data_IF_944587860549
#
_entry.id   IF_944587860549
#
_cell.length_a   1.000
_cell.length_b   1.000
_cell.length_c   1.000
_cell.angle_alpha   90.00
_cell.angle_beta   90.00
_cell.angle_gamma   90.00
#
_symmetry.space_group_name_H-M   'P 1'
#
loop_
_entity.id
_entity.type
_entity.pdbx_description
1 polymer ?
#
# COMPACT_ATOMS: atom_id res chain seq x y z
N UNK A 1 -4.94 5.92 -54.17
CA UNK A 1 -4.38 7.58 -54.29
C UNK A 1 -3.49 7.53 -53.25
N UNK A 2 -2.37 8.08 -53.64
CA UNK A 2 -0.92 7.93 -52.84
C UNK A 2 -1.17 9.67 -52.19
N UNK A 3 -0.78 8.88 -50.75
CA UNK A 3 0.74 10.02 -50.05
C UNK A 3 -0.18 10.95 -49.28
N UNK A 4 -0.53 11.29 -47.73
CA UNK A 4 -0.75 12.13 -47.17
C UNK A 4 0.44 12.16 -46.21
N UNK A 5 2.08 11.71 -45.82
CA UNK A 5 2.94 11.49 -45.20
C UNK A 5 3.04 13.03 -45.40
N UNK A 6 3.23 14.10 -44.91
CA UNK A 6 4.32 15.40 -44.46
C UNK A 6 3.58 16.08 -43.89
N UNK A 7 3.33 16.51 -42.47
CA UNK A 7 3.28 17.23 -41.59
C UNK A 7 3.46 16.74 -40.29
N UNK A 8 4.36 16.71 -39.59
CA UNK A 8 5.20 18.15 -39.29
C UNK A 8 6.61 17.06 -38.33
N UNK A 9 7.40 16.83 -39.45
CA UNK A 9 8.85 16.21 -38.62
C UNK A 9 9.89 17.55 -38.51
N UNK A 10 9.40 18.67 -38.29
CA UNK A 10 10.47 19.67 -38.04
C UNK A 10 9.32 20.82 -36.73
N UNK A 11 9.59 20.69 -35.96
CA UNK A 11 9.76 21.17 -34.24
C UNK A 11 11.15 20.33 -33.64
N UNK A 12 12.33 20.09 -34.34
CA UNK A 12 13.68 19.83 -33.94
C UNK A 12 14.62 20.87 -34.53
N UNK A 13 14.16 22.22 -33.17
CA UNK A 13 15.41 22.86 -33.27
C UNK A 13 15.14 24.13 -32.23
N UNK A 14 15.95 24.01 -31.29
CA UNK A 14 15.67 24.45 -30.29
C UNK A 14 14.67 24.06 -28.58
N UNK A 15 15.80 23.28 -27.93
CA UNK A 15 15.28 22.90 -26.41
C UNK A 15 16.34 22.44 -25.90
N UNK A 16 17.25 22.56 -26.02
CA UNK A 16 19.13 22.40 -24.73
C UNK A 16 17.97 22.23 -23.63
N UNK A 17 17.88 20.95 -22.78
CA UNK A 17 17.49 20.94 -22.07
C UNK A 17 16.48 19.07 -21.89
N UNK A 18 17.72 18.26 -22.02
CA UNK A 18 16.88 17.07 -21.38
C UNK A 18 16.47 16.83 -19.90
N UNK A 19 15.43 18.24 -19.81
CA UNK A 19 14.98 17.77 -18.27
C UNK A 19 14.23 16.96 -18.10
N UNK A 20 14.67 15.87 -17.33
CA UNK A 20 14.19 14.42 -17.12
C UNK A 20 12.61 14.82 -16.50
N UNK A 21 11.60 14.41 -17.40
CA UNK A 21 10.29 13.79 -17.16
C UNK A 21 10.50 13.08 -16.00
N UNK A 22 9.98 13.34 -15.28
CA UNK A 22 9.84 12.77 -13.89
C UNK A 22 8.62 11.78 -14.44
N UNK A 23 8.35 10.94 -14.88
CA UNK A 23 7.21 10.39 -15.23
C UNK A 23 6.39 9.99 -14.03
N UNK A 24 5.63 10.55 -13.51
CA UNK A 24 4.56 10.32 -12.44
C UNK A 24 3.89 9.19 -13.03
N UNK A 25 3.90 7.75 -12.58
CA UNK A 25 2.92 6.63 -12.78
C UNK A 25 2.02 6.92 -13.34
N UNK A 26 0.99 6.04 -14.42
CA UNK A 26 -0.06 6.73 -14.66
C UNK A 26 -1.12 6.02 -13.85
N UNK A 27 -1.28 6.87 -12.49
CA UNK A 27 -2.07 6.43 -11.62
C UNK A 27 -3.42 5.19 -12.09
N UNK A 28 -3.18 3.95 -12.20
CA UNK A 28 -3.98 2.81 -12.64
C UNK A 28 -5.83 3.63 -12.49
N UNK A 29 -6.18 4.22 -13.24
CA UNK A 29 -7.65 4.23 -12.75
C UNK A 29 -8.43 2.66 -12.96
N UNK A 30 -9.70 3.08 -12.31
CA UNK A 30 -10.19 1.68 -11.83
C UNK A 30 -10.22 0.75 -12.93
N UNK A 31 -9.95 -0.65 -12.71
CA UNK A 31 -10.39 -1.73 -12.81
C UNK A 31 -11.24 -2.00 -11.71
N UNK A 32 -11.83 -3.47 -12.27
CA UNK A 32 -12.38 -3.88 -11.31
C UNK A 32 -11.41 -4.67 -10.30
N UNK A 33 -9.83 -5.04 -9.94
CA UNK A 33 -9.27 -5.57 -9.65
C UNK A 33 -8.60 -4.95 -9.02
N UNK A 34 -8.59 -3.20 -8.67
CA UNK A 34 -8.32 -2.08 -8.09
C UNK A 34 -9.04 -2.59 -6.68
N UNK A 35 -10.16 -2.68 -6.70
CA UNK A 35 -10.85 -3.11 -5.42
C UNK A 35 -10.15 -4.42 -4.20
N UNK A 36 -10.00 -5.11 -5.24
CA UNK A 36 -9.55 -6.59 -4.57
C UNK A 36 -7.92 -6.21 -4.12
N UNK A 37 -7.14 -5.41 -4.60
CA UNK A 37 -5.84 -4.63 -4.82
C UNK A 37 -6.13 -4.06 -2.63
N UNK A 38 -6.77 -2.92 -3.24
CA UNK A 38 -6.91 -2.20 -1.84
C UNK A 38 -7.57 -3.37 -0.57
N UNK A 39 -8.32 -4.13 -0.89
CA UNK A 39 -9.04 -4.48 0.01
C UNK A 39 -8.04 -5.52 0.72
N UNK A 40 -7.23 -6.46 0.19
CA UNK A 40 -6.37 -7.01 0.46
C UNK A 40 -4.96 -6.32 1.03
N UNK A 41 -4.64 -5.06 0.73
CA UNK A 41 -3.82 -4.34 1.60
C UNK A 41 -4.35 -3.80 2.86
N UNK A 42 -5.42 -3.49 2.36
CA UNK A 42 -5.93 -3.74 4.27
C UNK A 42 -5.97 -4.59 5.17
N UNK A 43 -6.42 -5.96 4.51
CA UNK A 43 -6.46 -7.52 5.04
C UNK A 43 -5.21 -7.21 5.66
N UNK A 44 -4.02 -6.98 4.68
CA UNK A 44 -2.43 -7.85 5.45
C UNK A 44 -2.30 -6.91 6.29
N UNK A 45 -2.64 -4.87 6.46
CA UNK A 45 -2.20 -4.17 7.28
C UNK A 45 -2.63 -4.65 8.83
N UNK A 46 -3.84 -5.29 8.75
CA UNK A 46 -4.27 -5.84 10.51
C UNK A 46 -3.85 -7.21 10.49
N UNK A 47 -3.86 -8.19 9.91
CA UNK A 47 -3.46 -9.53 9.53
C UNK A 47 -1.94 -9.48 10.20
N UNK A 48 -0.64 -8.73 9.79
CA UNK A 48 0.64 -8.38 10.11
C UNK A 48 0.49 -8.43 11.38
N UNK A 49 0.11 -7.51 12.15
CA UNK A 49 0.38 -7.25 13.16
C UNK A 49 0.09 -8.03 14.42
N UNK A 50 -1.73 -8.50 13.80
CA UNK A 50 -2.08 -9.87 14.61
C UNK A 50 -1.24 -10.99 14.61
N UNK A 51 -0.89 -11.47 13.45
CA UNK A 51 -0.20 -12.95 13.32
C UNK A 51 1.10 -12.69 14.16
N UNK A 52 1.79 -11.61 13.85
CA UNK A 52 3.12 -11.81 14.14
C UNK A 52 3.18 -11.34 15.86
N UNK A 53 2.16 -10.70 16.34
CA UNK A 53 1.86 -10.89 17.99
C UNK A 53 1.84 -11.98 18.38
N UNK A 54 0.94 -12.56 17.96
CA UNK A 54 0.32 -13.89 18.13
C UNK A 54 1.59 -14.79 18.05
N UNK A 55 2.23 -14.60 17.07
CA UNK A 55 3.46 -15.84 16.86
C UNK A 55 4.94 -15.12 17.94
N UNK A 56 5.46 -13.88 18.03
CA UNK A 56 5.82 -13.23 18.99
C UNK A 56 5.47 -13.92 20.32
N UNK A 57 4.29 -13.78 20.93
CA UNK A 57 4.15 -14.22 21.52
C UNK A 57 3.90 -15.66 22.36
N UNK A 58 3.39 -16.62 21.64
CA UNK A 58 3.65 -17.77 21.78
C UNK A 58 5.13 -18.49 22.02
N UNK A 59 5.86 -17.83 21.02
CA UNK A 59 7.12 -18.04 21.40
C UNK A 59 7.97 -17.38 22.68
N UNK A 60 7.60 -16.81 23.13
CA UNK A 60 7.48 -15.81 24.54
C UNK A 60 7.37 -16.86 25.68
N UNK A 61 6.34 -17.20 25.02
CA UNK A 61 5.10 -18.34 25.95
C UNK A 61 5.74 -19.47 26.59
N UNK A 62 6.43 -19.80 25.60
CA UNK A 62 7.18 -21.41 25.08
C UNK A 62 8.48 -21.41 25.93
N UNK A 63 9.32 -19.78 26.09
CA UNK A 63 10.02 -20.06 26.60
C UNK A 63 10.13 -19.11 28.10
N UNK A 64 9.21 -18.64 28.46
CA UNK A 64 8.73 -18.83 29.92
C UNK A 64 8.41 -19.39 30.73
N UNK A 65 7.41 -20.52 29.81
CA UNK A 65 6.61 -21.93 30.32
C UNK A 65 4.99 -21.35 31.10
N UNK A 66 5.22 -19.88 30.65
CA UNK A 66 3.91 -19.10 31.09
C UNK A 66 2.55 -19.25 30.43
N UNK A 67 2.12 -20.40 30.10
CA UNK A 67 0.43 -20.79 28.74
C UNK A 67 -0.39 -20.18 29.91
N UNK A 68 -1.15 -19.76 28.75
CA UNK A 68 -1.22 -18.57 27.91
C UNK A 68 -0.74 -17.37 27.92
N UNK A 69 -0.51 -16.77 28.55
CA UNK A 69 -0.36 -15.39 29.32
C UNK A 69 0.16 -14.26 28.40
N UNK A 70 1.46 -14.03 28.11
CA UNK A 70 1.94 -13.81 26.74
C UNK A 70 1.25 -13.08 25.86
N UNK A 71 1.01 -14.51 24.76
CA UNK A 71 0.85 -14.59 24.18
C UNK A 71 -0.66 -14.00 23.47
N UNK A 72 -1.62 -13.91 24.74
CA UNK A 72 -2.70 -13.00 24.96
C UNK A 72 -2.69 -11.51 25.15
N UNK A 73 -1.44 -11.22 26.07
CA UNK A 73 -0.76 -10.05 25.86
C UNK A 73 -0.77 -9.52 24.48
N UNK A 74 0.60 -10.18 23.88
CA UNK A 74 1.16 -10.01 22.48
C UNK A 74 -0.29 -9.84 21.42
N UNK A 75 -1.04 -10.67 21.45
CA UNK A 75 -2.12 -10.83 20.59
C UNK A 75 -3.02 -9.36 20.98
N UNK A 76 -3.76 -8.77 22.22
CA UNK A 76 -4.31 -7.62 22.65
C UNK A 76 -3.34 -6.56 21.93
N UNK A 77 -1.86 -6.41 21.97
CA UNK A 77 -1.67 -5.23 21.51
C UNK A 77 -1.39 -5.10 19.84
N UNK A 78 -1.03 -6.48 18.99
CA UNK A 78 -1.32 -6.89 17.71
C UNK A 78 -2.71 -5.95 17.47
N UNK A 79 -3.65 -6.51 18.12
CA UNK A 79 -5.03 -6.26 17.56
C UNK A 79 -5.37 -4.61 18.01
N UNK A 80 -4.52 -3.88 19.09
CA UNK A 80 -4.57 -2.57 18.82
C UNK A 80 -3.57 -1.52 17.87
N UNK A 81 -2.71 -2.28 17.57
CA UNK A 81 -1.95 -1.87 16.52
C UNK A 81 -2.63 -1.73 15.17
N UNK A 82 -3.20 -3.19 15.12
CA UNK A 82 -3.96 -3.15 13.56
C UNK A 82 -5.10 -2.13 13.75
N UNK A 83 -5.89 -1.84 14.57
CA UNK A 83 -7.05 -0.48 14.76
C UNK A 83 -6.30 0.71 14.64
N UNK A 84 -5.31 0.86 15.15
CA UNK A 84 -5.01 1.84 14.97
C UNK A 84 -4.25 2.27 13.45
N UNK A 85 -3.96 1.31 13.18
CA UNK A 85 -3.05 1.52 11.08
C UNK A 85 -4.67 1.37 11.02
N UNK A 86 -5.77 0.96 11.01
CA UNK A 86 -6.99 1.56 10.25
C UNK A 86 -7.79 2.55 10.17
N UNK A 87 -7.55 2.72 11.53
CA UNK A 87 -8.45 4.40 11.52
C UNK A 87 -7.51 5.11 11.00
N UNK A 88 -6.00 4.95 10.97
CA UNK A 88 -5.08 6.12 10.01
C UNK A 88 -5.79 5.99 8.31
N UNK A 89 -5.37 4.49 8.22
CA UNK A 89 -5.81 4.50 6.48
C UNK A 89 -7.33 4.76 6.42
N UNK A 90 -8.23 4.44 7.09
CA UNK A 90 -10.02 4.88 6.56
C UNK A 90 -9.26 7.10 7.02
N UNK A 91 -8.77 7.06 7.63
CA UNK A 91 -8.93 9.01 7.50
C UNK A 91 -8.44 9.94 6.62
N UNK A 92 -7.06 8.79 6.14
CA UNK A 92 -6.56 9.27 4.81
C UNK A 92 -7.56 9.43 3.69
N UNK A 93 -8.59 7.83 3.80
CA UNK A 93 -8.99 8.18 2.77
C UNK A 93 -10.28 8.87 2.66
N UNK A 94 -10.62 9.42 3.29
CA UNK A 94 -11.85 10.51 3.80
C UNK A 94 -11.34 11.41 3.56
N UNK A 95 -9.87 11.82 3.77
CA UNK A 95 -9.17 13.11 3.74
C UNK A 95 -8.99 13.81 1.90
N UNK A 96 -8.70 12.42 1.40
CA UNK A 96 -8.51 12.46 -0.33
C UNK A 96 -9.37 13.07 -1.10
N UNK A 97 -10.51 12.83 -0.41
CA UNK A 97 -11.81 13.01 -1.03
C UNK A 97 -12.40 14.72 -0.85
N UNK A 98 -11.90 15.56 -0.48
CA UNK A 98 -12.03 17.39 -0.28
C UNK A 98 -10.63 17.21 -1.65
#
# INVERSE_FOLDING_TARGET
MKTQVKKKILKLEGATGYEFAEMEEPKKKGSPSGVFIQATEIGFSIALPITAGALFGLWLDNKFKSHPKLTLSFLFVGILVAFGNLFMTVKQFSQKGK
#
